data_IF_735898386672
#
_entry.id   IF_735898386672
#
_cell.length_a   1.000
_cell.length_b   1.000
_cell.length_c   1.000
_cell.angle_alpha   90.00
_cell.angle_beta   90.00
_cell.angle_gamma   90.00
#
_symmetry.space_group_name_H-M   'P 1'
#
loop_
_entity.id
_entity.type
_entity.pdbx_description
1 polymer ?
#
# COMPACT_ATOMS: atom_id res chain seq x y z
N UNK A 1 34.96 14.64 20.64
CA UNK A 1 33.32 14.93 21.04
C UNK A 1 32.34 15.35 19.74
N UNK A 2 32.89 15.47 18.67
CA UNK A 2 32.18 15.37 17.51
C UNK A 2 31.75 14.11 16.99
N UNK A 3 32.09 12.83 17.14
CA UNK A 3 31.77 11.59 16.80
C UNK A 3 30.02 11.41 17.39
N UNK A 4 30.39 11.77 18.67
CA UNK A 4 28.54 11.77 19.50
C UNK A 4 28.14 12.57 18.61
N UNK A 5 27.98 13.68 18.68
CA UNK A 5 27.02 14.34 18.24
C UNK A 5 26.65 14.08 16.70
N UNK A 6 27.42 14.26 15.72
CA UNK A 6 27.09 12.84 14.56
C UNK A 6 25.94 11.71 14.65
N UNK A 7 26.59 10.90 15.18
CA UNK A 7 25.91 9.75 15.81
C UNK A 7 24.42 10.42 16.22
N UNK A 8 24.40 11.33 17.15
CA UNK A 8 22.90 11.42 18.00
C UNK A 8 21.95 12.19 16.18
N UNK A 9 22.95 12.97 15.47
CA UNK A 9 22.30 13.65 13.99
C UNK A 9 21.62 12.71 13.36
N UNK A 10 22.72 11.76 13.09
CA UNK A 10 22.05 10.60 12.06
C UNK A 10 20.73 9.91 12.99
N UNK A 11 20.95 9.65 13.98
CA UNK A 11 19.63 9.05 15.25
C UNK A 11 18.31 9.57 14.81
N UNK A 12 18.60 10.81 15.09
CA UNK A 12 17.53 11.69 14.93
C UNK A 12 17.02 12.11 13.51
N UNK A 13 17.82 12.13 12.80
CA UNK A 13 17.48 11.90 10.98
C UNK A 13 16.55 10.64 10.91
N UNK A 14 17.56 9.70 10.73
CA UNK A 14 16.97 8.34 10.72
C UNK A 14 15.83 7.56 11.19
N UNK A 15 15.54 8.58 12.65
CA UNK A 15 13.93 8.24 13.67
C UNK A 15 12.93 9.35 12.85
N UNK A 16 13.44 10.05 12.24
CA UNK A 16 12.02 10.96 11.59
C UNK A 16 11.82 10.38 10.51
N UNK A 17 12.74 10.23 9.72
CA UNK A 17 12.39 9.60 8.46
C UNK A 17 11.62 8.45 8.57
N UNK A 18 12.44 7.34 9.48
CA UNK A 18 11.79 6.13 9.30
C UNK A 18 10.35 6.18 10.16
N UNK A 19 9.96 7.20 10.98
CA UNK A 19 8.63 7.50 11.90
C UNK A 19 7.38 7.93 10.82
N UNK A 20 8.02 8.59 9.69
CA UNK A 20 7.52 9.72 8.61
C UNK A 20 6.92 8.43 7.61
N UNK A 21 8.33 7.22 6.92
CA UNK A 21 7.81 6.28 6.20
C UNK A 21 6.81 5.12 7.06
N UNK A 22 6.53 4.85 7.80
CA UNK A 22 6.15 3.93 9.12
C UNK A 22 4.75 4.43 9.38
N UNK A 23 3.96 6.05 9.36
CA UNK A 23 2.58 6.53 8.50
C UNK A 23 2.67 6.71 7.82
N UNK A 24 3.10 6.90 6.32
CA UNK A 24 2.83 6.91 5.18
C UNK A 24 2.58 5.24 4.83
N UNK A 25 3.15 4.48 5.47
CA UNK A 25 2.93 2.69 5.01
C UNK A 25 1.29 2.54 6.11
N UNK A 26 0.72 2.90 6.87
CA UNK A 26 0.10 2.52 7.94
C UNK A 26 -0.92 3.58 7.06
N UNK A 27 -1.10 4.98 6.55
CA UNK A 27 -2.25 5.20 6.07
C UNK A 27 -2.53 5.18 4.61
N UNK A 28 -1.01 4.07 3.96
CA UNK A 28 -1.42 2.98 2.65
C UNK A 28 -2.33 1.89 2.65
N UNK A 29 -1.41 1.37 4.01
CA UNK A 29 -2.46 -0.12 4.50
C UNK A 29 -4.19 0.26 4.89
N UNK A 30 -4.33 1.40 5.45
CA UNK A 30 -5.66 1.48 5.37
C UNK A 30 -5.96 1.78 4.57
N UNK A 31 -5.90 2.41 3.45
CA UNK A 31 -6.64 3.12 1.97
C UNK A 31 -6.64 1.48 1.54
N UNK A 32 -5.60 0.46 1.43
CA UNK A 32 -5.57 -0.55 0.84
C UNK A 32 -6.92 -1.77 1.27
N UNK A 33 -6.93 -1.53 2.89
CA UNK A 33 -7.60 -2.58 3.40
C UNK A 33 -9.12 -2.04 3.10
N UNK A 34 -9.23 -0.91 3.35
CA UNK A 34 -10.33 -0.15 2.89
C UNK A 34 -11.46 -0.74 1.87
N UNK A 35 -10.15 -0.47 0.64
CA UNK A 35 -10.66 -1.15 -1.14
C UNK A 35 -10.67 -2.61 -0.72
N UNK A 36 -10.20 -3.02 -0.34
CA UNK A 36 -10.34 -5.00 -0.20
C UNK A 36 -11.44 -5.07 0.24
N UNK A 37 -11.78 -4.64 1.22
CA UNK A 37 -12.82 -4.97 2.39
C UNK A 37 -14.06 -4.63 1.36
N UNK A 38 -14.52 -3.35 0.54
CA UNK A 38 -15.27 -3.11 -0.95
C UNK A 38 -15.04 -3.90 -1.58
N UNK A 39 -14.53 -4.39 -2.12
CA UNK A 39 -14.05 -5.21 -3.13
C UNK A 39 -14.52 -6.59 -2.87
N UNK A 40 -14.65 -6.84 -1.39
CA UNK A 40 -14.76 -8.51 -1.14
C UNK A 40 -16.30 -7.99 -1.00
N UNK A 41 -16.49 -7.21 -0.53
CA UNK A 41 -18.23 -6.52 -0.19
C UNK A 41 -18.89 -7.13 -1.44
N UNK A 42 -18.11 -6.38 -2.81
CA UNK A 42 -18.99 -6.32 -3.92
C UNK A 42 -18.95 -7.41 -4.73
N UNK A 43 -18.09 -8.15 -4.08
CA UNK A 43 -17.87 -9.79 -5.41
C UNK A 43 -19.02 -10.77 -4.58
N UNK A 44 -19.39 -10.81 -2.85
CA UNK A 44 -20.27 -11.42 -2.44
C UNK A 44 -21.68 -11.19 -2.82
N UNK A 45 -21.82 -9.53 -3.51
CA UNK A 45 -23.32 -9.10 -3.71
C UNK A 45 -23.78 -9.67 -5.31
N UNK A 46 -22.75 -9.93 -6.22
CA UNK A 46 -23.02 -9.71 -7.72
C UNK A 46 -22.42 -11.56 -7.43
N UNK A 47 -23.65 -11.91 -8.36
CA UNK A 47 -23.50 -13.16 -8.75
C UNK A 47 -23.25 -13.06 -10.67
N UNK A 48 -22.26 -13.77 -11.34
CA UNK A 48 -22.30 -13.88 -12.80
C UNK A 48 -21.05 -13.26 -13.38
N UNK A 49 -20.93 -12.65 -14.57
CA UNK A 49 -20.44 -12.12 -15.34
C UNK A 49 -19.53 -10.78 -14.47
N UNK A 50 -20.47 -10.26 -13.62
CA UNK A 50 -19.63 -8.80 -12.99
C UNK A 50 -18.77 -8.94 -11.91
N UNK A 51 -19.19 -10.86 -10.96
CA UNK A 51 -18.03 -10.81 -10.10
C UNK A 51 -16.92 -10.91 -10.78
N UNK A 52 -16.54 -11.74 -12.14
CA UNK A 52 -15.50 -11.81 -13.01
C UNK A 52 -14.66 -10.20 -12.83
N UNK A 53 -15.21 -9.62 -13.16
CA UNK A 53 -15.00 -8.03 -13.59
C UNK A 53 -14.10 -7.53 -12.12
N UNK A 54 -14.85 -7.58 -10.81
CA UNK A 54 -14.51 -7.35 -9.63
C UNK A 54 -13.01 -8.42 -9.20
N UNK A 55 -13.28 -9.91 -9.32
CA UNK A 55 -12.00 -10.63 -9.14
C UNK A 55 -10.88 -10.12 -9.78
N UNK A 56 -11.24 -9.84 -10.82
CA UNK A 56 -10.04 -8.57 -11.74
C UNK A 56 -9.14 -7.24 -11.20
N UNK A 57 -10.26 -7.07 -10.63
CA UNK A 57 -9.63 -5.40 -9.94
C UNK A 57 -9.28 -5.92 -8.74
N UNK A 58 -9.43 -6.96 -7.56
CA UNK A 58 -8.81 -7.35 -6.08
C UNK A 58 -7.52 -7.56 -6.66
N UNK A 59 -7.50 -8.29 -7.61
CA UNK A 59 -6.31 -9.04 -8.45
C UNK A 59 -5.27 -7.52 -8.66
N UNK A 60 -5.58 -6.27 -9.10
CA UNK A 60 -4.84 -5.57 -9.41
C UNK A 60 -4.39 -4.61 -8.55
N UNK A 61 -5.62 -4.50 -7.29
CA UNK A 61 -5.33 -4.07 -6.11
C UNK A 61 -3.85 -5.02 -5.35
N UNK A 62 -4.01 -6.22 -5.59
CA UNK A 62 -3.17 -7.44 -5.00
C UNK A 62 -1.58 -6.18 -5.38
N UNK A 63 -1.97 -6.48 -6.97
CA UNK A 63 -0.36 -6.24 -7.73
C UNK A 63 0.17 -4.78 -7.40
N UNK A 64 -0.85 -3.98 -6.88
CA UNK A 64 -0.61 -2.91 -7.00
C UNK A 64 0.54 -2.16 -5.27
N UNK A 65 0.42 -3.69 -4.50
CA UNK A 65 1.33 -3.71 -3.41
C UNK A 65 2.75 -3.85 -3.83
N UNK A 66 3.18 -4.46 -4.98
CA UNK A 66 4.73 -4.42 -5.86
C UNK A 66 4.72 -3.50 -6.32
N UNK A 67 6.06 -2.47 -5.97
CA UNK A 67 6.23 -1.10 -6.34
C UNK A 67 6.61 -1.72 -7.76
N UNK A 68 6.86 -2.65 -8.07
CA UNK A 68 7.48 -3.34 -9.96
C UNK A 68 6.73 -3.76 -10.45
N UNK A 69 5.55 -4.04 -10.22
CA UNK A 69 4.57 -4.03 -11.13
C UNK A 69 3.93 -3.02 -11.70
N UNK A 70 4.61 -2.71 -12.99
CA UNK A 70 4.21 -1.28 -14.02
C UNK A 70 3.03 -2.19 -14.42
N UNK A 71 2.08 -1.48 -14.33
CA UNK A 71 0.35 -1.62 -15.51
C UNK A 71 1.06 -1.39 -16.96
N UNK A 72 0.89 -2.17 -17.26
CA UNK A 72 0.23 -2.35 -18.84
C UNK A 72 -0.91 -2.34 -19.40
N UNK A 73 -1.09 -0.88 -19.74
CA UNK A 73 -2.58 -0.08 -19.56
C UNK A 73 -2.20 -0.41 -21.80
N UNK A 74 -2.55 -1.84 -21.86
CA UNK A 74 -3.12 -2.43 -23.14
C UNK A 74 -4.26 -2.23 -23.44
N UNK A 75 -4.70 -0.48 -23.79
CA UNK A 75 -5.91 -0.01 -24.15
C UNK A 75 -6.02 -0.55 -25.47
#
# INVERSE_FOLDING_TARGET
>A
MEDKELWIMIALFGGIFGFALIVKFAIWLNDFSGELKYLNSEIGRTDGSEQRYWKRQKRRLWLSIIPFVRYRNDG
#
